data_IF_079373822232
#
_entry.id   IF_079373822232
#
_cell.length_a   1.000
_cell.length_b   1.000
_cell.length_c   1.000
_cell.angle_alpha   90.00
_cell.angle_beta   90.00
_cell.angle_gamma   90.00
#
_symmetry.space_group_name_H-M   'P 1'
#
loop_
_entity.id
_entity.type
_entity.pdbx_description
1 polymer ?
#
# COMPACT_ATOMS: atom_id res chain seq x y z
N UNK A 1 5.28 9.18 9.79
CA UNK A 1 6.09 7.76 9.64
C UNK A 1 6.09 7.52 8.38
N UNK A 2 5.51 7.14 7.39
CA UNK A 2 5.88 6.84 6.06
C UNK A 2 7.28 7.99 5.40
N UNK A 3 7.85 9.01 5.78
CA UNK A 3 8.46 10.08 5.44
C UNK A 3 10.10 9.20 4.93
N UNK A 4 10.91 10.18 3.11
CA UNK A 4 12.00 8.96 2.94
C UNK A 4 12.99 9.63 3.95
N UNK A 5 13.22 10.45 4.74
CA UNK A 5 14.25 11.01 6.23
C UNK A 5 14.22 10.03 6.85
N UNK A 6 12.41 9.86 7.71
CA UNK A 6 12.31 8.86 8.68
C UNK A 6 12.69 7.42 8.37
N UNK A 7 12.09 6.99 6.93
CA UNK A 7 12.64 5.75 6.91
C UNK A 7 13.94 5.49 6.89
N UNK A 8 14.93 6.30 6.42
CA UNK A 8 16.41 6.70 5.96
C UNK A 8 16.75 5.98 7.40
N UNK A 9 16.56 6.92 8.27
CA UNK A 9 16.80 6.78 9.44
C UNK A 9 16.81 5.64 10.33
N UNK A 10 15.14 4.75 10.39
CA UNK A 10 15.08 3.61 10.38
C UNK A 10 16.31 2.60 10.39
N UNK A 11 16.01 2.48 8.77
CA UNK A 11 17.36 1.72 8.54
C UNK A 11 19.03 1.86 8.53
N UNK A 12 19.36 2.98 9.22
CA UNK A 12 20.32 3.19 9.42
C UNK A 12 20.35 2.85 10.45
N UNK A 13 19.55 3.01 11.47
CA UNK A 13 19.76 2.04 12.65
C UNK A 13 19.58 0.51 12.52
N UNK A 14 18.75 0.18 11.58
CA UNK A 14 19.25 -1.45 11.44
C UNK A 14 20.38 -1.65 11.39
N UNK A 15 21.69 -1.33 10.48
CA UNK A 15 22.51 -1.63 10.69
C UNK A 15 23.44 -1.29 11.79
N UNK A 16 23.04 -0.56 12.86
CA UNK A 16 23.96 -0.03 13.82
C UNK A 16 23.39 -1.08 15.29
N UNK A 17 22.47 -1.38 15.27
CA UNK A 17 22.15 -2.53 16.08
C UNK A 17 22.25 -3.83 16.63
N UNK A 18 23.08 -3.96 17.55
CA UNK A 18 24.11 -5.29 17.59
C UNK A 18 22.98 -6.49 17.99
N UNK A 19 23.37 -7.63 17.07
CA UNK A 19 22.69 -9.02 17.09
C UNK A 19 22.01 -9.39 17.90
N UNK A 20 21.90 -8.99 19.69
CA UNK A 20 21.56 -9.70 20.42
C UNK A 20 20.52 -8.57 21.30
N UNK A 21 19.80 -7.46 20.09
CA UNK A 21 18.72 -6.20 20.60
C UNK A 21 17.95 -6.27 19.75
N UNK A 22 16.54 -6.44 20.02
CA UNK A 22 15.54 -6.47 19.30
C UNK A 22 15.57 -5.44 18.18
N UNK A 23 15.20 -5.33 16.81
CA UNK A 23 15.70 -4.38 15.93
C UNK A 23 13.98 -4.13 14.82
N UNK A 24 13.91 -2.98 15.49
CA UNK A 24 12.36 -2.44 14.59
C UNK A 24 12.60 -2.50 13.14
N UNK A 25 12.36 -2.99 12.41
CA UNK A 25 12.64 -2.98 10.66
C UNK A 25 11.74 -2.05 9.97
N UNK A 26 12.11 -1.23 8.95
CA UNK A 26 11.54 -0.93 7.98
C UNK A 26 10.46 -1.78 6.94
N UNK A 27 10.87 -3.13 6.88
CA UNK A 27 9.66 -3.78 6.52
C UNK A 27 8.50 -3.96 7.42
N UNK A 28 8.94 -3.92 8.70
CA UNK A 28 7.88 -4.20 9.79
C UNK A 28 7.08 -2.56 9.65
N UNK A 29 7.77 -1.46 9.64
CA UNK A 29 7.05 -0.21 9.73
C UNK A 29 5.92 -0.12 8.44
N UNK A 30 6.58 -0.58 7.49
CA UNK A 30 5.64 -0.32 6.40
C UNK A 30 4.75 -1.69 6.21
N UNK A 31 4.79 -2.74 6.97
CA UNK A 31 3.30 -3.70 7.08
C UNK A 31 2.56 -3.91 8.17
N UNK A 32 3.28 -2.90 9.14
CA UNK A 32 2.29 -2.60 10.62
C UNK A 32 1.41 -1.17 9.53
N UNK A 33 1.87 -0.07 8.71
CA UNK A 33 1.11 1.03 8.13
C UNK A 33 0.04 0.37 7.09
N UNK A 34 0.20 -0.51 6.34
CA UNK A 34 -0.18 -1.41 4.90
C UNK A 34 -1.30 -1.90 6.21
N UNK A 35 -1.09 -2.70 7.13
CA UNK A 35 -2.36 -3.55 7.92
C UNK A 35 -3.15 -2.48 8.25
N UNK A 36 -2.78 -1.22 9.17
CA UNK A 36 -3.35 -0.43 9.70
C UNK A 36 -4.46 0.70 8.68
N UNK A 37 -3.79 0.76 7.56
CA UNK A 37 -4.88 1.48 6.85
C UNK A 37 -6.27 0.24 5.51
N UNK A 38 -5.79 -0.85 5.47
CA UNK A 38 -6.49 -1.83 4.87
C UNK A 38 -6.99 -2.74 5.09
N UNK A 39 -7.07 -2.75 6.62
CA UNK A 39 -8.13 -3.79 7.28
C UNK A 39 -9.51 -4.39 6.40
N UNK A 40 -9.93 -2.86 5.82
CA UNK A 40 -11.41 -3.62 5.04
C UNK A 40 -10.84 -4.61 3.98
N UNK A 41 -10.01 -5.01 3.48
CA UNK A 41 -9.48 -5.78 2.29
C UNK A 41 -9.55 -7.12 2.89
N UNK A 42 -8.90 -7.64 4.34
CA UNK A 42 -8.97 -8.48 5.01
C UNK A 42 -10.70 -9.06 5.53
N UNK A 43 -11.22 -8.39 5.59
CA UNK A 43 -12.51 -8.55 6.30
C UNK A 43 -12.98 -9.73 4.87
N UNK A 44 -14.25 -10.53 5.43
CA UNK A 44 -14.66 -11.54 4.95
C UNK A 44 -16.43 -10.73 4.85
N UNK A 45 -16.61 -10.83 3.62
CA UNK A 45 -18.05 -10.38 3.72
C UNK A 45 -19.42 -10.95 3.29
N UNK A 46 -19.81 -10.81 4.47
CA UNK A 46 -21.23 -12.06 4.88
C UNK A 46 -21.88 -11.92 3.07
N UNK A 47 -22.52 -13.64 3.09
CA UNK A 47 -23.63 -13.51 1.55
C UNK A 47 -24.39 -12.38 1.31
N UNK A 48 -25.00 -11.65 2.42
CA UNK A 48 -26.18 -11.52 2.22
C UNK A 48 -25.96 -9.63 3.06
N UNK A 49 -24.60 -9.38 2.62
CA UNK A 49 -24.36 -7.87 2.69
C UNK A 49 -24.69 -7.25 1.26
N UNK A 50 -25.26 -6.11 1.75
CA UNK A 50 -25.73 -5.35 0.48
C UNK A 50 -25.13 -3.75 0.74
N UNK A 51 -24.37 -2.94 0.72
CA UNK A 51 -23.48 -1.81 0.97
C UNK A 51 -24.60 -1.11 0.02
N UNK A 52 -24.48 0.24 0.72
CA UNK A 52 -25.56 1.61 -0.16
C UNK A 52 -24.27 2.53 0.11
N UNK A 53 -25.01 3.53 -0.33
CA UNK A 53 -24.07 4.91 0.02
C UNK A 53 -23.89 5.81 0.96
N UNK A 54 -25.45 5.13 1.74
CA UNK A 54 -25.21 5.55 3.10
C UNK A 54 -24.78 5.05 4.12
N UNK A 55 -24.86 3.29 3.87
CA UNK A 55 -23.76 2.71 4.68
C UNK A 55 -22.86 2.45 3.50
N UNK A 56 -21.63 2.86 3.34
CA UNK A 56 -20.92 2.73 2.52
C UNK A 56 -19.65 1.10 3.16
N UNK A 57 -19.21 0.43 2.54
CA UNK A 57 -18.42 -0.97 2.78
C UNK A 57 -17.11 -0.38 3.37
N UNK A 58 -16.50 1.09 2.41
CA UNK A 58 -15.12 1.71 2.83
C UNK A 58 -15.83 3.21 3.11
N UNK A 59 -15.54 3.47 4.90
CA UNK A 59 -16.14 4.19 4.57
C UNK A 59 -15.26 6.23 4.18
N UNK A 60 -15.69 7.45 3.58
CA UNK A 60 -14.95 8.09 3.36
C UNK A 60 -13.47 8.50 3.57
N UNK A 61 -13.65 8.49 4.85
CA UNK A 61 -12.16 8.95 5.71
C UNK A 61 -11.54 7.76 5.50
N UNK A 62 -11.24 6.35 5.59
CA UNK A 62 -10.65 5.43 5.29
C UNK A 62 -10.50 4.64 3.99
N UNK A 63 -11.39 5.70 2.42
CA UNK A 63 -10.98 5.91 1.25
C UNK A 63 -9.86 6.91 1.22
N UNK A 64 -10.11 7.56 1.81
CA UNK A 64 -8.59 9.11 1.65
C UNK A 64 -7.47 8.69 2.83
N UNK A 65 -7.81 7.77 3.54
CA UNK A 65 -5.97 7.24 4.30
C UNK A 65 -5.47 6.36 3.10
N UNK A 66 -6.50 5.41 2.81
CA UNK A 66 -5.92 4.78 1.87
C UNK A 66 -5.46 4.77 0.40
N UNK A 67 -6.05 6.11 -0.35
CA UNK A 67 -5.07 7.00 -1.32
C UNK A 67 -4.37 7.79 -0.74
N UNK A 68 -3.96 8.00 0.58
CA UNK A 68 -2.67 8.89 1.05
C UNK A 68 -1.40 7.71 0.95
N UNK A 69 -1.81 6.08 1.35
CA UNK A 69 -0.95 5.69 1.43
C UNK A 69 -0.75 4.99 -0.01
N UNK A 70 -1.15 4.57 -0.54
CA UNK A 70 -0.98 4.66 -2.25
C UNK A 70 0.16 5.91 -2.88
N UNK A 71 -0.56 6.62 -2.97
CA UNK A 71 0.24 8.10 -3.05
C UNK A 71 1.73 8.20 -2.59
N UNK A 72 2.07 7.82 -1.15
CA UNK A 72 3.34 7.43 -0.80
C UNK A 72 4.20 6.14 -0.95
N UNK A 73 3.45 5.35 -1.10
CA UNK A 73 4.48 4.11 -1.69
C UNK A 73 4.87 4.38 -3.44
N UNK A 74 3.65 5.36 -3.93
CA UNK A 74 4.08 5.53 -5.51
C UNK A 74 5.28 6.50 -5.72
N UNK A 75 5.52 7.38 -4.65
CA UNK A 75 6.58 8.25 -4.75
C UNK A 75 7.60 7.87 -3.91
N UNK A 76 7.43 7.08 -3.00
CA UNK A 76 9.25 5.74 -2.63
C UNK A 76 9.36 5.19 -3.78
N UNK A 77 9.01 4.55 -4.69
CA UNK A 77 8.85 3.33 -5.74
C UNK A 77 9.10 3.78 -6.73
N UNK A 78 9.17 5.30 -6.68
CA UNK A 78 9.90 6.37 -7.95
C UNK A 78 10.94 6.88 -7.56
N UNK A 79 10.75 6.98 -6.09
CA UNK A 79 12.40 7.53 -5.66
C UNK A 79 13.82 6.66 -6.47
N UNK A 80 15.18 7.66 -7.03
CA UNK A 80 15.67 7.72 -8.09
C UNK A 80 16.93 7.87 -7.52
N UNK A 81 17.44 7.45 -6.24
CA UNK A 81 18.64 8.00 -5.42
C UNK A 81 19.77 6.74 -5.70
N UNK A 82 21.00 7.74 -5.87
CA UNK A 82 21.94 7.11 -5.84
C UNK A 82 22.84 6.04 -4.47
N UNK A 83 21.85 6.10 -3.43
CA UNK A 83 21.65 5.68 -2.13
C UNK A 83 21.45 4.09 -1.65
N UNK A 84 22.50 3.21 -1.03
CA UNK A 84 21.80 1.89 -1.04
C UNK A 84 21.37 1.59 0.13
N UNK A 85 20.56 2.63 1.10
CA UNK A 85 19.64 2.38 1.55
C UNK A 85 18.37 2.79 0.86
N UNK A 86 18.17 3.63 0.71
CA UNK A 86 16.59 4.25 -0.77
C UNK A 86 16.63 3.22 -1.22
N UNK A 87 17.40 2.38 -1.76
CA UNK A 87 16.97 1.11 -2.92
C UNK A 87 16.08 0.33 -2.30
N UNK A 88 16.75 0.08 -1.01
CA UNK A 88 15.57 -0.93 -0.24
C UNK A 88 14.19 -0.21 0.14
N UNK A 89 13.89 0.75 0.55
CA UNK A 89 12.93 1.24 0.64
C UNK A 89 11.43 1.38 -0.82
N UNK A 90 12.66 1.58 -1.50
CA UNK A 90 11.68 1.60 -3.17
C UNK A 90 11.28 0.40 -3.02
N UNK A 91 12.49 -0.55 -3.04
CA UNK A 91 12.21 -2.16 -3.55
C UNK A 91 10.86 -2.45 -2.71
N UNK A 92 10.86 -2.67 -1.39
CA UNK A 92 9.75 -2.63 -0.49
C UNK A 92 8.75 -2.18 -0.90
N UNK A 93 8.32 -0.43 -1.16
CA UNK A 93 7.24 -0.10 -1.61
C UNK A 93 7.01 -0.33 -3.11
N UNK A 94 7.45 -0.71 -3.62
CA UNK A 94 7.12 -1.98 -5.12
C UNK A 94 6.67 -2.77 -4.72
N UNK A 95 7.13 -3.47 -3.72
CA UNK A 95 6.37 -5.46 -3.51
C UNK A 95 5.12 -4.94 -2.78
N UNK A 96 4.65 -3.69 -2.19
CA UNK A 96 3.44 -3.43 -2.00
C UNK A 96 2.62 -2.96 -2.32
N UNK A 97 3.05 -2.05 -3.62
CA UNK A 97 2.50 -1.89 -4.58
C UNK A 97 1.44 -2.83 -5.57
N UNK A 98 2.32 -3.64 -5.74
CA UNK A 98 2.19 -4.80 -6.53
C UNK A 98 1.13 -6.19 -5.38
N UNK A 99 1.45 -6.12 -4.34
CA UNK A 99 0.56 -6.74 -3.18
C UNK A 99 -0.93 -5.98 -3.00
N UNK A 100 -1.26 -4.71 -2.97
CA UNK A 100 -2.32 -3.90 -2.73
C UNK A 100 -3.00 -4.16 -4.26
N UNK A 101 -2.41 -4.02 -4.88
CA UNK A 101 -3.24 -4.44 -6.37
C UNK A 101 -3.84 -5.56 -6.52
N UNK A 102 -3.05 -6.89 -6.05
CA UNK A 102 -3.49 -8.45 -5.74
C UNK A 102 -4.57 -8.23 -5.18
N UNK A 103 -4.64 -7.83 -4.00
CA UNK A 103 -5.50 -8.10 -3.11
C UNK A 103 -6.91 -7.08 -3.42
N UNK A 104 -6.82 -5.85 -3.54
CA UNK A 104 -7.88 -4.67 -4.18
C UNK A 104 -8.69 -5.60 -5.79
N UNK A 105 -7.93 -6.34 -6.56
CA UNK A 105 -8.41 -7.20 -7.51
C UNK A 105 -9.32 -8.01 -6.94
N UNK A 106 -8.68 -9.20 -6.26
CA UNK A 106 -9.39 -10.32 -5.36
C UNK A 106 -10.65 -9.55 -4.58
N UNK A 107 -10.50 -8.24 -4.41
CA UNK A 107 -11.73 -7.57 -3.35
C UNK A 107 -12.75 -7.59 -4.45
N UNK A 108 -12.33 -6.64 -5.70
CA UNK A 108 -13.28 -6.30 -6.57
C UNK A 108 -13.98 -7.95 -7.30
N UNK A 109 -13.20 -8.48 -7.27
CA UNK A 109 -14.12 -9.65 -8.25
C UNK A 109 -14.62 -10.54 -7.37
N UNK A 110 -14.58 -10.62 -6.33
CA UNK A 110 -15.31 -11.42 -5.42
C UNK A 110 -16.70 -10.58 -4.42
N UNK A 111 -16.26 -9.62 -4.36
CA UNK A 111 -17.37 -9.03 -3.79
C UNK A 111 -17.63 -7.33 -4.40
N UNK A 112 -17.57 -7.08 -5.74
CA UNK A 112 -18.03 -6.11 -6.69
C UNK A 112 -19.00 -5.67 -6.44
N UNK A 113 -20.22 -6.76 -6.53
CA UNK A 113 -21.53 -6.49 -6.50
C UNK A 113 -22.39 -6.15 -5.27
N UNK A 114 -21.88 -6.33 -4.47
CA UNK A 114 -22.14 -6.47 -3.20
C UNK A 114 -21.83 -4.99 -3.00
N UNK A 115 -21.13 -4.13 -3.60
CA UNK A 115 -20.22 -2.61 -2.86
C UNK A 115 -21.14 -1.94 -3.33
N UNK A 116 -21.33 -0.79 -2.30
CA UNK A 116 -21.97 0.52 -2.57
C UNK A 116 -20.85 1.58 -3.70
N UNK A 117 -21.61 2.35 -4.69
CA UNK A 117 -20.49 2.92 -5.50
C UNK A 117 -19.24 3.76 -5.83
N UNK A 118 -19.49 4.57 -4.12
CA UNK A 118 -18.26 5.51 -3.74
C UNK A 118 -17.10 3.88 -3.51
N UNK A 119 -17.29 2.61 -2.97
CA UNK A 119 -16.18 1.67 -2.75
C UNK A 119 -15.50 1.15 -3.68
N UNK A 120 -16.91 0.60 -4.68
CA UNK A 120 -16.53 0.30 -6.01
C UNK A 120 -15.50 1.33 -6.52
N UNK A 121 -15.64 2.44 -7.20
CA UNK A 121 -15.12 3.13 -7.72
C UNK A 121 -13.77 3.43 -7.16
N UNK A 122 -13.38 3.78 -5.64
CA UNK A 122 -12.38 3.88 -5.34
C UNK A 122 -11.30 2.73 -5.52
N UNK A 123 -11.64 1.63 -4.95
CA UNK A 123 -11.13 0.74 -5.40
C UNK A 123 -10.77 0.33 -6.90
N UNK A 124 -11.05 0.55 -7.77
CA UNK A 124 -11.01 0.74 -9.08
C UNK A 124 -10.05 1.77 -9.31
N UNK A 125 -10.37 3.14 -9.06
CA UNK A 125 -9.69 3.91 -9.11
C UNK A 125 -8.04 3.66 -8.67
N UNK A 126 -7.78 3.24 -7.62
CA UNK A 126 -6.56 2.83 -6.70
C UNK A 126 -5.80 1.82 -7.81
N UNK A 127 -6.90 0.40 -8.11
CA UNK A 127 -6.35 -0.25 -8.95
C UNK A 127 -5.26 0.10 -9.92
N UNK A 128 -6.31 0.57 -11.01
CA UNK A 128 -5.78 1.87 -12.09
C UNK A 128 -4.46 2.31 -12.24
N UNK A 129 -4.21 3.49 -10.95
CA UNK A 129 -3.34 4.02 -10.26
C UNK A 129 -1.88 3.37 -10.41
N UNK A 130 -2.14 1.89 -9.30
CA UNK A 130 -1.03 1.04 -8.95
C UNK A 130 -0.40 0.57 -10.32
N UNK A 131 -1.48 -0.08 -11.11
CA UNK A 131 -1.40 -1.18 -12.38
C UNK A 131 -0.34 -0.03 -13.03
N UNK A 132 -0.99 1.32 -13.51
CA UNK A 132 0.16 1.99 -14.54
C UNK A 132 1.26 2.33 -13.69
N UNK A 133 1.29 2.30 -12.28
CA UNK A 133 2.73 3.09 -12.10
C UNK A 133 4.01 1.60 -12.06
N UNK A 134 2.93 0.26 -11.66
CA UNK A 134 4.23 -1.00 -12.17
C UNK A 134 4.32 -0.67 -13.37
N UNK A 135 3.93 -0.38 -14.49
CA UNK A 135 3.76 -0.97 -15.88
C UNK A 135 5.06 0.33 -15.96
N UNK A 136 4.63 1.46 -15.63
CA UNK A 136 5.79 2.52 -15.95
C UNK A 136 7.73 2.16 -15.10
N UNK A 137 7.22 1.76 -13.98
CA UNK A 137 8.89 1.08 -13.35
C UNK A 137 9.34 0.06 -14.11
N UNK A 138 8.63 -1.06 -14.63
CA UNK A 138 9.22 -1.78 -15.87
C UNK A 138 10.37 -1.36 -16.98
N UNK A 139 9.29 -0.17 -17.40
CA UNK A 139 10.05 0.65 -18.61
C UNK A 139 11.34 0.97 -17.90
N UNK A 140 11.12 2.21 -17.02
CA UNK A 140 12.38 2.84 -16.44
C UNK A 140 13.63 1.85 -16.16
N UNK A 141 13.48 0.50 -15.58
CA UNK A 141 14.14 -0.22 -15.58
C UNK A 141 14.60 -0.77 -16.50
N UNK A 142 14.48 -0.86 -17.58
CA UNK A 142 15.14 -1.19 -18.80
C UNK A 142 15.56 -0.48 -20.04
N UNK A 143 15.79 0.56 -19.57
CA UNK A 143 16.78 1.82 -19.90
C UNK A 143 18.05 1.94 -19.39
#
# INVERSE_FOLDING_TARGET
ILNPTTLRRVQDNEFRVDDTEEMFTLAEILDAVKHAAWTELEQEIDADALFDPRTPMISSLRRNLQRQHVSRLIALSLENTGNSALRTVTSLARRQLRQLNDEIGGMLQQNGEKMDAYTHAHLEDLQVLIAKTIDAQVIVSSL
#
